data_IF_518067372239
#
_entry.id   IF_518067372239
#
_cell.length_a   1.000
_cell.length_b   1.000
_cell.length_c   1.000
_cell.angle_alpha   90.00
_cell.angle_beta   90.00
_cell.angle_gamma   90.00
#
_symmetry.space_group_name_H-M   'P 1'
#
loop_
_entity.id
_entity.type
_entity.pdbx_description
1 polymer ?
#
# COMPACT_ATOMS: atom_id res chain seq x y z
N UNK A 1 -4.27 22.13 6.89
CA UNK A 1 -4.61 20.98 6.56
C UNK A 1 -3.60 20.00 5.45
N UNK A 2 -2.04 20.73 4.94
CA UNK A 2 -1.53 19.99 4.25
C UNK A 2 -0.56 18.90 5.05
N UNK A 3 -0.21 18.99 6.23
CA UNK A 3 0.38 18.44 7.32
C UNK A 3 0.01 16.87 7.45
N UNK A 4 -1.96 16.69 7.87
CA UNK A 4 -2.87 15.64 7.80
C UNK A 4 -2.39 14.90 6.81
N UNK A 5 -3.04 15.33 5.90
CA UNK A 5 -2.43 14.73 3.97
C UNK A 5 -0.91 13.88 4.36
N UNK A 6 0.15 14.20 4.57
CA UNK A 6 1.81 14.31 4.50
C UNK A 6 1.60 12.86 5.74
N UNK A 7 1.16 13.51 7.25
CA UNK A 7 1.15 11.85 7.91
C UNK A 7 0.32 10.65 6.97
N UNK A 8 -1.01 11.01 6.74
CA UNK A 8 -1.46 10.56 6.19
C UNK A 8 -0.88 8.90 5.02
N UNK A 9 -0.16 9.89 3.91
CA UNK A 9 0.55 9.42 3.43
C UNK A 9 1.77 8.49 3.76
N UNK A 10 2.35 9.17 4.65
CA UNK A 10 3.42 8.05 5.19
C UNK A 10 2.38 7.01 6.06
N UNK A 11 2.07 6.80 6.37
CA UNK A 11 1.15 5.62 6.72
C UNK A 11 1.04 4.91 5.74
N UNK A 12 0.18 5.21 5.10
CA UNK A 12 -0.42 4.21 3.52
C UNK A 12 1.15 3.50 2.80
N UNK A 13 2.47 4.17 3.00
CA UNK A 13 3.42 4.13 2.29
C UNK A 13 4.38 2.76 3.38
N UNK A 14 3.63 2.89 4.81
CA UNK A 14 3.98 1.93 5.68
C UNK A 14 3.44 0.74 5.70
N UNK A 15 1.98 0.88 5.48
CA UNK A 15 1.03 0.07 4.85
C UNK A 15 1.31 -0.87 3.74
N UNK A 16 1.84 -0.07 3.17
CA UNK A 16 2.50 -0.85 1.47
C UNK A 16 3.50 -1.59 1.70
N UNK A 17 4.56 -1.03 2.93
CA UNK A 17 6.24 -1.90 2.52
C UNK A 17 5.91 -3.14 3.59
N UNK A 18 4.46 -2.90 4.62
CA UNK A 18 4.60 -3.94 5.61
C UNK A 18 3.66 -5.58 4.78
N UNK A 19 2.70 -5.19 3.49
CA UNK A 19 1.84 -5.84 2.47
C UNK A 19 3.41 -6.85 1.41
N UNK A 20 4.23 -5.80 1.34
CA UNK A 20 5.53 -6.47 0.66
C UNK A 20 6.08 -7.02 1.27
N UNK A 21 6.37 -6.69 2.06
CA UNK A 21 7.13 -7.92 3.30
C UNK A 21 6.35 -9.04 3.52
N UNK A 22 4.94 -9.25 3.90
CA UNK A 22 4.34 -10.44 4.10
C UNK A 22 4.60 -11.14 3.18
N UNK A 23 3.95 -10.52 1.53
CA UNK A 23 4.23 -11.32 0.74
C UNK A 23 5.98 -11.89 0.55
N UNK A 24 6.66 -11.47 0.67
CA UNK A 24 8.48 -11.52 0.44
C UNK A 24 8.23 -12.69 1.79
N UNK A 25 8.07 -12.94 3.00
CA UNK A 25 8.42 -13.61 3.76
C UNK A 25 7.42 -14.92 4.09
N UNK A 26 6.58 -14.99 3.40
CA UNK A 26 5.65 -16.02 3.49
C UNK A 26 5.75 -16.75 1.77
N UNK A 27 7.25 -17.85 1.86
CA UNK A 27 7.11 -19.03 1.32
C UNK A 27 6.00 -19.86 1.13
N UNK A 28 4.90 -19.64 1.79
CA UNK A 28 3.92 -20.67 1.49
C UNK A 28 2.74 -20.35 1.75
N UNK A 29 2.25 -18.80 1.04
CA UNK A 29 1.50 -18.24 0.04
C UNK A 29 0.52 -18.86 -0.93
N UNK A 30 -0.46 -19.06 -0.71
CA UNK A 30 -1.13 -20.25 -1.71
C UNK A 30 -1.34 -18.90 -2.96
N UNK A 31 -1.47 -19.28 -4.33
CA UNK A 31 -1.57 -17.99 -5.14
C UNK A 31 -2.82 -17.48 -4.88
N UNK A 32 -4.43 -17.82 -4.40
CA UNK A 32 -5.15 -17.14 -4.01
C UNK A 32 -5.09 -15.99 -3.06
N UNK A 33 -3.97 -16.42 -2.14
CA UNK A 33 -4.05 -15.45 -0.99
C UNK A 33 -3.06 -14.48 -1.36
N UNK A 34 -1.92 -14.91 -2.52
CA UNK A 34 -1.00 -13.79 -3.21
C UNK A 34 -1.76 -13.04 -4.18
N UNK A 35 -2.80 -13.11 -4.79
CA UNK A 35 -3.73 -12.38 -5.40
C UNK A 35 -4.50 -11.47 -4.85
N UNK A 36 -5.30 -11.95 -3.81
CA UNK A 36 -5.65 -10.73 -2.75
C UNK A 36 -4.64 -9.76 -1.90
N UNK A 37 -3.46 -10.19 -1.41
CA UNK A 37 -2.39 -9.36 -1.21
C UNK A 37 -1.56 -8.39 -2.67
N UNK A 38 -1.92 -8.58 -3.45
CA UNK A 38 -1.35 -7.67 -4.51
C UNK A 38 -2.82 -6.99 -4.88
N UNK A 39 -3.46 -7.27 -4.87
CA UNK A 39 -5.09 -6.66 -5.19
C UNK A 39 -4.87 -5.48 -4.22
N UNK A 40 -4.91 -5.20 -2.90
CA UNK A 40 -4.97 -4.78 -1.45
C UNK A 40 -3.62 -3.57 -2.07
N UNK A 41 -2.63 -4.44 -2.70
CA UNK A 41 -1.26 -3.49 -2.97
C UNK A 41 -1.81 -2.31 -3.81
N UNK A 42 -2.27 -3.14 -4.74
CA UNK A 42 -2.35 -2.48 -5.84
C UNK A 42 -3.42 -1.12 -5.74
N UNK A 43 -4.35 -1.53 -4.39
CA UNK A 43 -5.81 -0.27 -4.47
C UNK A 43 -4.81 0.73 -3.55
N UNK A 44 -3.45 0.47 -2.37
CA UNK A 44 -2.90 1.73 -1.55
C UNK A 44 -1.82 1.95 -2.99
N UNK A 45 -1.63 1.99 -3.57
CA UNK A 45 -1.03 2.90 -4.88
C UNK A 45 -1.92 3.34 -5.38
N UNK A 46 -3.01 2.72 -6.16
CA UNK A 46 -3.57 3.82 -6.67
C UNK A 46 -4.07 5.30 -5.38
N UNK A 47 -4.45 4.81 -4.47
CA UNK A 47 -4.28 6.16 -3.09
C UNK A 47 -3.38 7.03 -3.13
N UNK A 48 -1.97 6.05 -3.29
CA UNK A 48 -0.78 6.81 -2.78
C UNK A 48 -0.79 8.04 -4.01
N UNK A 49 -0.92 7.31 -5.46
CA UNK A 49 -1.31 8.52 -6.72
C UNK A 49 -1.87 9.62 -6.87
N UNK A 50 -2.58 9.07 -6.17
CA UNK A 50 -4.40 10.16 -6.43
C UNK A 50 -4.00 10.70 -5.33
N UNK A 51 -3.25 10.64 -4.24
CA UNK A 51 -2.87 11.65 -2.99
C UNK A 51 -1.63 12.49 -3.39
N UNK A 52 -0.60 12.20 -4.16
CA UNK A 52 0.60 12.55 -4.65
C UNK A 52 -0.30 13.54 -6.05
N UNK A 53 -1.12 13.48 -6.55
CA UNK A 53 -1.21 14.08 -7.78
C UNK A 53 -2.49 15.54 -7.33
N UNK A 54 -3.49 15.20 -6.34
CA UNK A 54 -4.03 15.96 -5.82
C UNK A 54 -3.29 17.32 -4.84
N UNK A 55 -2.34 17.30 -4.92
CA UNK A 55 -1.09 18.29 -3.86
C UNK A 55 -0.23 19.26 -5.12
N UNK A 56 -0.93 18.84 -6.55
CA UNK A 56 -0.69 19.96 -7.61
C UNK A 56 -1.94 20.82 -7.61
#
# INVERSE_FOLDING_TARGET
>A
MKKINNIKLKTLKQTQAFYLWELKRKESLTESEREKYLLALKSIEKIIKEKEDSRE
#
